data_IF_004807844953
#
_entry.id   IF_004807844953
#
_cell.length_a   1.000
_cell.length_b   1.000
_cell.length_c   1.000
_cell.angle_alpha   90.00
_cell.angle_beta   90.00
_cell.angle_gamma   90.00
#
_symmetry.space_group_name_H-M   'P 1'
#
loop_
_entity.id
_entity.type
_entity.pdbx_description
1 polymer ?
#
# COMPACT_ATOMS: atom_id res chain seq x y z
N UNK A 1 22.65 7.46 1.92
CA UNK A 1 21.95 6.03 2.47
C UNK A 1 20.52 6.47 1.58
N UNK A 2 20.40 6.22 0.57
CA UNK A 2 19.03 6.60 0.34
C UNK A 2 17.49 7.16 0.93
N UNK A 3 17.50 6.20 1.39
CA UNK A 3 16.09 5.65 2.64
C UNK A 3 15.96 6.58 3.66
N UNK A 4 17.65 6.85 4.21
CA UNK A 4 17.86 7.16 5.26
C UNK A 4 17.81 8.70 4.80
N UNK A 5 18.42 9.36 3.89
CA UNK A 5 18.90 10.88 3.26
C UNK A 5 17.55 11.26 2.79
N UNK A 6 16.20 10.36 2.49
CA UNK A 6 15.06 10.88 2.09
C UNK A 6 13.90 10.74 3.65
N UNK A 7 14.27 10.26 4.35
CA UNK A 7 13.30 10.15 5.76
C UNK A 7 14.04 11.10 6.84
N UNK A 8 14.91 12.27 6.52
CA UNK A 8 15.82 13.41 7.21
C UNK A 8 16.67 13.13 7.52
N UNK A 9 17.39 12.03 7.38
CA UNK A 9 18.84 11.64 8.04
C UNK A 9 18.89 10.78 8.75
N UNK A 10 20.24 10.24 9.60
CA UNK A 10 20.12 9.14 11.08
C UNK A 10 18.77 9.26 11.87
N UNK A 11 18.82 10.68 12.02
CA UNK A 11 17.63 10.82 13.58
C UNK A 11 16.37 11.16 12.95
N UNK A 12 16.03 11.53 12.04
CA UNK A 12 14.53 11.34 11.58
C UNK A 12 14.19 10.08 11.09
N UNK A 13 15.02 9.11 10.58
CA UNK A 13 14.85 7.93 10.25
C UNK A 13 14.38 7.14 11.37
N UNK A 14 15.80 6.95 12.53
CA UNK A 14 15.33 6.26 13.63
C UNK A 14 13.87 6.32 14.61
N UNK A 15 13.85 8.40 14.49
CA UNK A 15 12.60 8.54 15.11
C UNK A 15 11.65 7.43 14.69
N UNK A 16 11.44 7.58 12.89
CA UNK A 16 10.25 6.92 12.37
C UNK A 16 10.45 5.66 12.81
N UNK A 17 11.56 4.95 13.03
CA UNK A 17 11.54 3.65 13.43
C UNK A 17 11.10 3.37 14.89
N UNK A 18 11.85 4.21 15.60
CA UNK A 18 10.80 4.23 17.67
C UNK A 18 9.84 4.78 16.93
N UNK A 19 8.68 5.26 16.41
CA UNK A 19 7.31 5.10 16.01
C UNK A 19 6.50 3.91 15.52
N UNK A 20 7.31 2.70 15.29
CA UNK A 20 7.11 1.61 14.88
C UNK A 20 7.11 0.49 16.51
N UNK A 21 7.99 0.97 17.10
CA UNK A 21 8.56 -0.10 18.33
C UNK A 21 7.98 0.00 19.52
N UNK A 22 7.22 1.37 19.48
CA UNK A 22 6.86 2.13 21.12
C UNK A 22 5.59 2.94 20.83
N UNK A 23 4.77 2.71 20.11
CA UNK A 23 3.76 3.40 19.81
C UNK A 23 3.12 2.13 20.49
N UNK A 24 1.87 2.41 20.75
CA UNK A 24 0.28 1.56 21.10
C UNK A 24 0.00 0.71 19.86
N UNK A 25 -0.14 -1.22 20.26
CA UNK A 25 -0.11 -1.71 19.50
C UNK A 25 -1.85 -1.91 18.23
N UNK A 26 -2.28 -1.19 18.90
CA UNK A 26 -4.01 -1.01 18.52
C UNK A 26 -3.93 -0.76 17.25
N UNK A 27 -4.61 -1.92 16.28
CA UNK A 27 -4.53 -1.25 15.05
C UNK A 27 -6.23 -0.78 14.65
N UNK A 28 -6.32 -0.51 13.63
CA UNK A 28 -7.37 0.45 12.92
C UNK A 28 -7.51 -0.29 11.72
N UNK A 29 -8.84 -0.25 11.80
CA UNK A 29 -9.28 -1.02 10.28
C UNK A 29 -9.73 -2.32 10.50
N UNK A 30 -9.44 -3.09 9.31
CA UNK A 30 -10.16 -4.75 9.16
C UNK A 30 -8.53 -5.39 9.93
N UNK A 31 -9.66 -6.44 10.80
CA UNK A 31 -8.52 -7.04 11.85
C UNK A 31 -8.30 -8.61 10.85
N UNK A 32 -6.77 -8.42 10.28
CA UNK A 32 -6.20 -9.42 9.78
C UNK A 32 -5.39 -10.49 10.53
N UNK A 33 -6.06 -11.85 10.00
CA UNK A 33 -5.20 -12.69 10.88
C UNK A 33 -3.41 -13.26 11.36
N UNK A 34 -3.32 -12.53 10.01
CA UNK A 34 -1.63 -12.44 9.38
C UNK A 34 -0.92 -11.35 10.69
N UNK A 35 -1.56 -10.59 11.08
CA UNK A 35 -0.82 -9.50 11.89
C UNK A 35 -0.72 -10.24 13.37
N UNK A 36 0.47 -10.61 14.05
CA UNK A 36 0.31 -11.31 14.95
C UNK A 36 2.40 -10.89 15.42
N UNK A 37 2.80 -11.65 16.83
CA UNK A 37 3.95 -11.02 17.03
C UNK A 37 4.27 -9.55 17.43
N UNK A 38 3.03 -8.60 18.04
CA UNK A 38 3.05 -7.37 17.77
C UNK A 38 3.89 -6.40 19.10
N UNK A 39 5.29 -5.99 18.68
CA UNK A 39 5.56 -4.97 19.35
C UNK A 39 5.46 -3.54 19.04
N UNK A 40 4.56 -3.10 19.60
CA UNK A 40 3.71 -1.68 19.33
C UNK A 40 3.52 -2.23 18.07
N UNK A 41 3.89 -1.49 17.08
CA UNK A 41 3.55 -1.23 15.89
C UNK A 41 4.42 -2.47 15.39
N UNK A 42 5.44 -2.95 15.13
CA UNK A 42 6.55 -4.30 14.59
C UNK A 42 5.00 -5.56 14.62
N UNK A 43 5.34 -6.07 13.36
CA UNK A 43 4.74 -7.40 13.09
C UNK A 43 5.67 -8.72 13.02
N UNK A 44 6.00 -9.29 13.82
CA UNK A 44 6.67 -10.07 13.95
C UNK A 44 6.24 -11.38 12.84
N UNK A 45 5.46 -11.85 13.28
CA UNK A 45 4.76 -12.86 12.21
C UNK A 45 4.35 -12.39 10.92
N UNK A 46 4.73 -11.91 10.11
CA UNK A 46 4.83 -11.62 8.50
C UNK A 46 5.99 -10.79 8.20
N UNK A 47 6.63 -10.95 7.08
CA UNK A 47 7.78 -10.83 6.71
C UNK A 47 8.71 -10.31 6.60
N UNK A 48 7.46 -8.97 6.18
CA UNK A 48 7.67 -7.60 5.82
C UNK A 48 8.74 -6.69 6.94
N UNK A 49 8.32 -7.28 8.24
CA UNK A 49 9.09 -6.76 8.99
C UNK A 49 10.11 -7.07 9.92
N UNK A 50 10.84 -8.69 9.36
CA UNK A 50 11.59 -9.29 10.19
C UNK A 50 12.80 -8.62 10.18
N UNK A 51 13.26 -7.75 9.03
CA UNK A 51 14.51 -7.24 9.11
C UNK A 51 14.76 -5.61 9.80
N UNK A 52 13.15 -5.11 9.87
CA UNK A 52 13.13 -3.62 10.43
C UNK A 52 13.76 -3.16 11.61
N UNK A 53 14.61 -3.94 12.61
CA UNK A 53 15.36 -3.96 13.79
C UNK A 53 16.66 -3.80 13.39
N UNK A 54 17.13 -4.65 12.58
CA UNK A 54 18.39 -4.20 11.79
C UNK A 54 18.44 -3.53 11.58
N UNK A 55 17.80 -2.09 10.70
CA UNK A 55 17.88 -1.04 10.17
C UNK A 55 18.86 -0.13 11.46
N UNK A 56 18.72 0.08 12.46
CA UNK A 56 18.98 0.88 13.07
C UNK A 56 20.96 0.63 13.19
N UNK A 57 21.47 -0.16 12.87
CA UNK A 57 22.54 -0.16 12.75
C UNK A 57 23.00 0.62 11.34
N UNK A 58 22.36 0.98 10.08
CA UNK A 58 22.34 1.72 8.96
C UNK A 58 22.32 3.55 9.75
N UNK A 59 21.55 3.46 10.27
CA UNK A 59 21.73 4.49 11.13
C UNK A 59 22.47 4.94 11.88
N UNK A 60 23.92 4.18 12.58
CA UNK A 60 24.72 3.97 14.01
C UNK A 60 24.28 4.22 14.63
N UNK A 61 22.79 3.31 15.67
CA UNK A 61 22.35 2.99 16.19
C UNK A 61 22.49 1.83 16.74
N UNK A 62 23.12 0.88 16.52
CA UNK A 62 23.50 -0.22 16.82
C UNK A 62 23.07 -0.89 18.25
N UNK A 63 23.13 -0.45 19.05
CA UNK A 63 22.87 -0.92 20.51
C UNK A 63 21.16 -0.66 20.46
N UNK A 64 20.32 0.00 19.60
CA UNK A 64 19.48 -0.36 19.77
C UNK A 64 18.38 -1.58 18.63
N UNK A 65 19.58 -1.98 17.57
CA UNK A 65 18.88 -2.98 16.73
C UNK A 65 19.42 -4.30 18.19
N UNK A 66 20.25 -4.31 19.00
CA UNK A 66 20.83 -5.56 19.49
C UNK A 66 19.34 -5.48 21.40
N UNK A 67 18.89 -4.75 21.50
CA UNK A 67 17.76 -3.96 22.53
C UNK A 67 16.28 -4.87 21.70
N UNK A 68 16.18 -4.70 20.72
CA UNK A 68 15.18 -5.10 19.96
C UNK A 68 15.08 -6.38 19.45
N UNK A 69 16.03 -6.93 18.54
CA UNK A 69 16.74 -8.06 18.21
C UNK A 69 16.49 -8.89 19.31
N UNK A 70 16.58 -8.62 21.08
CA UNK A 70 17.24 -9.46 22.48
C UNK A 70 15.45 -9.65 22.42
N UNK A 71 14.82 -8.40 22.89
CA UNK A 71 13.32 -8.36 22.60
C UNK A 71 12.74 -9.39 21.73
N UNK A 72 12.53 -9.75 20.88
CA UNK A 72 12.34 -10.29 20.07
C UNK A 72 12.48 -11.44 19.83
N UNK A 73 13.26 -12.09 20.16
CA UNK A 73 13.99 -13.55 20.63
C UNK A 73 13.83 -14.31 21.91
N UNK A 74 13.25 -13.08 22.81
CA UNK A 74 12.80 -13.64 24.34
C UNK A 74 11.29 -13.52 24.32
N UNK A 75 10.82 -12.26 23.54
CA UNK A 75 8.98 -12.21 24.06
C UNK A 75 8.32 -13.20 22.88
N UNK A 76 8.82 -13.59 21.67
CA UNK A 76 8.28 -13.98 20.20
C UNK A 76 8.63 -15.39 20.20
N UNK A 77 9.10 -15.68 20.59
CA UNK A 77 9.93 -17.52 20.60
C UNK A 77 10.03 -18.44 22.13
N UNK A 78 9.42 -19.50 21.63
CA UNK A 78 9.30 -20.52 23.18
C UNK A 78 9.48 -21.89 22.80
N UNK A 79 10.03 -22.73 23.39
CA UNK A 79 9.67 -24.05 22.99
C UNK A 79 8.35 -24.90 23.50
N UNK A 80 7.61 -24.08 23.59
CA UNK A 80 6.62 -24.53 23.58
C UNK A 80 5.30 -24.81 22.02
N UNK A 81 4.12 -25.52 22.11
CA UNK A 81 3.70 -26.25 20.71
C UNK A 81 2.75 -24.87 19.99
N UNK A 82 2.81 -23.42 21.05
CA UNK A 82 2.21 -22.47 20.63
C UNK A 82 3.79 -21.72 20.63
N UNK A 83 5.02 -21.96 20.26
CA UNK A 83 5.87 -21.10 20.52
C UNK A 83 6.49 -20.03 19.43
N UNK A 84 5.57 -20.25 18.30
CA UNK A 84 6.07 -19.19 17.23
C UNK A 84 5.12 -18.31 17.17
N UNK A 85 4.92 -16.73 16.70
CA UNK A 85 3.97 -16.17 16.80
C UNK A 85 3.54 -15.65 15.67
N UNK A 86 3.52 -16.60 14.56
CA UNK A 86 2.67 -16.60 13.43
C UNK A 86 2.97 -17.83 12.55
N UNK A 87 2.57 -17.81 11.14
CA UNK A 87 2.90 -18.67 10.41
C UNK A 87 4.50 -19.09 10.55
N UNK A 88 5.16 -20.28 10.39
CA UNK A 88 6.69 -20.56 10.36
C UNK A 88 7.04 -20.15 9.10
N UNK A 89 5.99 -20.32 7.61
CA UNK A 89 6.39 -19.97 6.65
C UNK A 89 7.37 -20.71 5.68
N UNK A 90 7.37 -21.94 5.91
CA UNK A 90 8.04 -23.25 5.46
C UNK A 90 9.63 -23.03 6.15
N UNK A 91 9.50 -22.44 7.38
CA UNK A 91 11.36 -22.23 8.16
C UNK A 91 11.49 -20.67 8.19
N UNK A 92 10.65 -20.00 7.68
CA UNK A 92 11.36 -18.58 7.42
C UNK A 92 11.35 -17.57 8.29
N UNK A 93 10.48 -18.10 9.70
CA UNK A 93 10.69 -17.82 11.28
C UNK A 93 11.43 -18.39 11.68
N UNK A 94 11.82 -19.97 11.47
CA UNK A 94 12.97 -20.76 12.20
C UNK A 94 14.51 -20.08 11.76
N UNK A 95 14.50 -19.91 11.01
CA UNK A 95 15.65 -19.45 9.94
C UNK A 95 16.07 -18.26 10.67
N UNK A 96 15.08 -16.86 10.97
CA UNK A 96 15.05 -15.76 11.23
C UNK A 96 15.88 -16.12 12.86
N UNK A 97 15.10 -16.62 13.71
CA UNK A 97 15.18 -17.05 15.11
C UNK A 97 16.79 -17.62 15.28
N UNK A 98 16.80 -18.51 13.99
CA UNK A 98 18.76 -19.11 14.40
C UNK A 98 20.10 -18.27 14.07
N UNK A 99 19.60 -17.48 13.10
CA UNK A 99 21.01 -16.23 12.40
C UNK A 99 20.54 -15.56 13.20
N UNK A 100 19.66 -14.95 14.08
CA UNK A 100 19.87 -13.77 15.06
C UNK A 100 19.98 -13.89 16.11
N UNK A 101 19.58 -15.17 16.64
CA UNK A 101 20.29 -15.76 18.52
C UNK A 101 22.05 -15.80 18.23
N UNK A 102 22.61 -16.44 16.77
CA UNK A 102 23.82 -16.29 16.15
C UNK A 102 24.51 -14.97 16.52
N UNK A 103 23.63 -14.07 16.08
CA UNK A 103 23.92 -12.60 16.63
C UNK A 103 24.48 -11.65 15.16
N UNK A 104 23.74 -12.34 13.92
CA UNK A 104 23.73 -11.65 13.09
C UNK A 104 22.36 -12.13 11.58
N UNK A 105 22.33 -11.24 11.16
CA UNK A 105 21.08 -11.31 9.98
C UNK A 105 22.04 -10.80 9.14
N UNK A 106 21.41 -11.51 7.56
CA UNK A 106 20.92 -10.90 6.45
C UNK A 106 19.66 -10.19 5.99
N UNK A 107 20.34 -8.99 6.14
CA UNK A 107 19.56 -8.05 5.97
C UNK A 107 18.60 -7.51 4.48
N UNK A 108 20.08 -7.65 3.41
CA UNK A 108 19.80 -7.69 1.96
C UNK A 108 20.55 -9.28 1.25
N UNK A 109 19.65 -10.32 1.48
CA UNK A 109 20.24 -11.46 1.04
C UNK A 109 20.69 -11.15 -0.68
N UNK A 110 21.85 -11.88 -0.98
CA UNK A 110 23.08 -11.58 -2.05
C UNK A 110 23.90 -10.42 -1.93
N UNK A 111 23.81 -9.35 -0.94
CA UNK A 111 24.70 -8.16 -0.70
C UNK A 111 26.40 -8.85 -0.19
N UNK A 112 26.42 -10.39 0.41
CA UNK A 112 27.32 -11.12 1.13
C UNK A 112 27.99 -10.14 2.27
N UNK A 113 26.41 -9.72 3.11
CA UNK A 113 26.82 -8.60 4.11
C UNK A 113 25.63 -9.28 5.06
N UNK A 114 26.20 -9.77 6.15
CA UNK A 114 25.10 -9.80 7.73
C UNK A 114 25.50 -8.70 8.65
N UNK A 115 24.14 -8.39 8.88
CA UNK A 115 24.49 -7.37 9.85
C UNK A 115 24.44 -7.49 11.63
N UNK A 116 25.15 -7.15 12.16
CA UNK A 116 25.40 -8.00 13.19
C UNK A 116 24.38 -7.35 14.62
N UNK A 117 23.77 -8.07 14.98
CA UNK A 117 22.95 -8.05 15.99
C UNK A 117 23.23 -8.45 17.51
N UNK A 118 22.77 -9.19 18.54
CA UNK A 118 23.97 -9.80 19.71
C UNK A 118 23.30 -11.10 19.91
N UNK A 119 24.19 -12.12 20.06
CA UNK A 119 24.12 -13.28 20.08
C UNK A 119 23.82 -13.85 21.54
N UNK A 120 23.09 -15.19 21.49
CA UNK A 120 21.74 -15.03 22.42
C UNK A 120 22.83 -16.13 23.64
N UNK A 121 23.54 -16.81 23.10
CA UNK A 121 24.44 -18.19 23.49
C UNK A 121 25.83 -17.54 23.69
N UNK A 122 26.88 -17.83 24.72
CA UNK A 122 27.59 -17.84 24.91
C UNK A 122 28.80 -18.55 24.36
N UNK A 123 28.52 -19.50 22.89
CA UNK A 123 29.23 -20.09 22.43
C UNK A 123 28.15 -20.99 20.75
N UNK A 124 28.49 -20.72 19.78
CA UNK A 124 28.09 -21.26 18.82
C UNK A 124 29.30 -21.72 17.80
N UNK A 125 29.07 -22.60 17.29
CA UNK A 125 30.12 -23.33 15.79
C UNK A 125 28.90 -23.54 15.07
N UNK A 126 29.47 -22.95 13.75
CA UNK A 126 29.09 -23.47 12.55
C UNK A 126 29.79 -23.86 12.05
N UNK A 127 29.52 -25.38 11.04
CA UNK A 127 30.01 -26.33 10.53
C UNK A 127 30.22 -25.98 9.85
N UNK A 128 30.72 -25.18 8.49
CA UNK A 128 31.03 -25.12 7.46
C UNK A 128 30.74 -26.21 5.94
N UNK A 129 30.54 -26.52 4.90
CA UNK A 129 30.09 -27.50 3.79
C UNK A 129 32.10 -27.77 3.16
N UNK A 130 32.58 -26.83 3.83
CA UNK A 130 34.04 -27.08 3.10
C UNK A 130 34.89 -27.30 4.27
N UNK A 131 34.03 -27.80 5.29
CA UNK A 131 34.78 -28.87 6.24
C UNK A 131 35.54 -28.30 7.54
N UNK A 132 35.31 -26.57 7.14
CA UNK A 132 36.24 -25.55 8.13
C UNK A 132 34.84 -25.45 9.42
N UNK A 133 35.28 -24.58 10.49
CA UNK A 133 34.43 -24.00 11.35
C UNK A 133 34.62 -22.36 11.48
N UNK A 134 33.52 -21.99 11.64
CA UNK A 134 33.65 -20.40 12.23
C UNK A 134 32.40 -20.51 13.32
N UNK A 135 33.84 -20.27 14.49
CA UNK A 135 33.20 -20.15 16.04
C UNK A 135 32.84 -18.77 16.32
N UNK A 136 31.80 -18.69 17.30
CA UNK A 136 31.07 -17.55 17.70
C UNK A 136 31.21 -17.44 19.41
N UNK A 137 32.02 -16.67 19.48
CA UNK A 137 32.24 -16.14 21.28
C UNK A 137 31.74 -15.20 22.06
N UNK A 138 30.59 -15.48 23.20
CA UNK A 138 30.52 -14.21 23.45
C UNK A 138 29.83 -14.38 24.90
N UNK A 139 30.74 -14.45 25.76
CA UNK A 139 30.80 -14.69 27.27
C UNK A 139 29.80 -14.46 27.91
N UNK A 140 28.65 -14.72 28.68
CA UNK A 140 27.17 -13.73 29.26
C UNK A 140 26.76 -13.22 28.33
N UNK A 141 26.42 -13.58 27.17
CA UNK A 141 25.19 -13.49 26.57
C UNK A 141 23.84 -13.61 26.73
N UNK A 142 23.80 -14.56 27.58
CA UNK A 142 22.45 -14.67 28.45
C UNK A 142 21.97 -13.30 29.33
N UNK A 143 22.84 -13.46 29.84
CA UNK A 143 22.34 -12.10 30.62
C UNK A 143 22.73 -10.66 29.83
N UNK A 144 23.45 -10.14 29.18
CA UNK A 144 23.85 -9.13 28.72
C UNK A 144 23.64 -9.01 27.10
N UNK A 145 22.55 -8.12 26.92
CA UNK A 145 22.09 -7.95 25.89
C UNK A 145 22.57 -6.78 24.41
N UNK A 146 23.97 -6.39 25.11
CA UNK A 146 24.63 -5.57 24.17
C UNK A 146 25.60 -5.94 23.93
N UNK A 147 26.92 -5.42 22.75
CA UNK A 147 28.29 -5.80 22.60
C UNK A 147 28.69 -4.19 22.77
N UNK A 148 30.12 -4.36 23.70
CA UNK A 148 30.95 -3.74 23.64
C UNK A 148 32.17 -3.30 22.62
N UNK A 149 32.67 -4.75 22.53
CA UNK A 149 33.56 -4.36 21.36
C UNK A 149 33.89 -5.98 20.41
N UNK A 150 34.28 -6.68 19.48
CA UNK A 150 34.26 -7.28 18.57
C UNK A 150 35.84 -7.46 18.30
N UNK A 151 36.09 -8.88 17.98
CA UNK A 151 37.34 -9.51 17.60
C UNK A 151 37.06 -10.72 16.67
N UNK A 152 37.72 -10.29 15.15
CA UNK A 152 37.57 -11.37 14.30
C UNK A 152 38.71 -11.83 13.85
N UNK A 153 39.38 -12.99 14.61
CA UNK A 153 40.45 -13.78 14.37
C UNK A 153 41.68 -13.38 15.30
N UNK A 154 40.72 -12.49 16.34
CA UNK A 154 41.96 -12.15 17.49
C UNK A 154 41.98 -10.42 16.71
N UNK A 155 42.31 -9.59 15.84
CA UNK A 155 42.46 -8.53 15.80
C UNK A 155 40.51 -7.66 15.85
N UNK A 156 41.29 -7.00 16.34
CA UNK A 156 39.40 -5.62 16.64
C UNK A 156 38.92 -5.47 15.28
N UNK A 157 37.64 -4.91 15.77
CA UNK A 157 36.73 -5.57 14.70
C UNK A 157 35.70 -4.17 15.05
N UNK A 158 35.97 -3.31 14.21
CA UNK A 158 34.69 -2.00 14.51
C UNK A 158 33.59 -2.12 13.83
N UNK A 159 33.03 -2.98 12.79
CA UNK A 159 32.36 -2.97 11.94
C UNK A 159 30.65 -3.50 12.60
N UNK A 160 29.86 -3.25 12.23
CA UNK A 160 28.42 -3.61 12.13
C UNK A 160 28.05 -4.78 11.54
N UNK A 161 28.74 -5.31 10.66
CA UNK A 161 28.56 -6.31 10.17
C UNK A 161 29.64 -7.32 9.53
N UNK A 162 29.29 -7.92 9.03
CA UNK A 162 30.23 -9.40 8.33
C UNK A 162 29.94 -9.57 7.15
N UNK A 163 30.95 -9.91 6.42
CA UNK A 163 30.90 -10.05 4.89
C UNK A 163 30.95 -11.62 4.71
N UNK A 164 30.29 -12.06 3.83
CA UNK A 164 30.59 -13.30 3.60
C UNK A 164 31.94 -14.06 3.70
N UNK A 165 33.53 -13.21 3.01
CA UNK A 165 34.63 -13.73 2.77
C UNK A 165 34.85 -13.39 4.31
N UNK A 166 34.24 -13.18 5.46
CA UNK A 166 34.82 -13.14 6.97
C UNK A 166 34.26 -14.60 7.03
N UNK A 167 33.81 -15.13 6.84
CA UNK A 167 32.87 -16.42 7.35
C UNK A 167 33.56 -17.66 6.50
N UNK A 168 33.62 -17.60 5.12
CA UNK A 168 33.76 -19.04 4.35
C UNK A 168 34.35 -19.48 4.68
N UNK A 169 35.62 -18.80 4.90
CA UNK A 169 37.14 -19.80 5.39
C UNK A 169 36.77 -20.10 6.65
N UNK A 170 36.14 -19.67 7.76
CA UNK A 170 36.24 -20.54 8.68
C UNK A 170 36.63 -19.25 9.88
N UNK A 171 37.14 -19.71 10.80
CA UNK A 171 37.73 -18.57 11.77
C UNK A 171 37.11 -18.57 13.69
N UNK A 172 37.41 -17.24 14.34
CA UNK A 172 36.66 -16.82 15.32
C UNK A 172 36.13 -15.52 15.46
N UNK A 173 34.78 -15.52 15.65
CA UNK A 173 34.29 -14.03 15.80
C UNK A 173 34.05 -13.83 17.24
N UNK A 174 34.77 -13.48 18.39
CA UNK A 174 34.68 -12.77 19.89
C UNK A 174 34.05 -11.71 19.87
N UNK A 175 32.85 -11.69 20.97
CA UNK A 175 31.92 -10.74 21.42
C UNK A 175 32.73 -10.26 23.03
N UNK A 176 32.80 -9.04 23.13
CA UNK A 176 32.91 -8.67 24.37
C UNK A 176 31.42 -7.97 24.72
N UNK A 177 30.44 -9.08 25.57
CA UNK A 177 29.23 -8.69 25.84
C UNK A 177 29.30 -7.47 26.90
N UNK A 178 28.01 -6.90 27.36
CA UNK A 178 28.04 -6.13 28.15
C UNK A 178 25.95 -5.73 28.44
N UNK A 179 26.36 -5.58 30.30
CA UNK A 179 24.36 -4.72 30.38
C UNK A 179 24.14 -3.57 30.16
N UNK A 180 25.04 -3.04 29.19
CA UNK A 180 24.59 -1.58 29.27
C UNK A 180 24.77 -0.75 27.52
N UNK A 181 24.15 -0.39 26.94
CA UNK A 181 24.23 -0.04 25.57
C UNK A 181 25.30 1.05 25.36
N UNK A 182 26.13 0.61 24.51
CA UNK A 182 27.44 1.84 24.00
C UNK A 182 27.22 2.56 22.71
N UNK A 183 26.91 3.48 22.89
CA UNK A 183 26.21 4.02 22.03
C UNK A 183 27.23 4.64 20.94
N UNK A 184 28.56 4.33 21.47
CA UNK A 184 29.95 4.69 19.90
C UNK A 184 30.41 3.60 18.87
N UNK A 185 29.32 2.56 19.50
CA UNK A 185 29.69 0.95 18.57
C UNK A 185 29.10 1.12 17.77
N UNK A 186 29.52 0.98 16.42
CA UNK A 186 28.78 1.23 15.20
C UNK A 186 28.17 2.60 14.66
N UNK A 187 28.92 3.58 15.20
CA UNK A 187 28.08 5.19 14.88
C UNK A 187 29.06 5.52 13.53
N UNK A 188 30.14 5.23 13.91
CA UNK A 188 31.09 6.14 12.61
C UNK A 188 30.54 5.43 11.31
N UNK A 189 30.28 5.88 10.29
CA UNK A 189 29.67 5.56 8.75
C UNK A 189 30.49 4.55 8.04
N UNK A 190 31.97 4.40 8.02
CA UNK A 190 32.41 3.04 8.18
C UNK A 190 32.74 1.91 8.36
N UNK A 191 32.17 2.11 9.85
CA UNK A 191 31.34 0.92 10.46
C UNK A 191 29.95 0.42 10.25
N UNK A 192 29.24 0.83 9.85
CA UNK A 192 27.88 0.81 9.46
C UNK A 192 27.87 -0.16 7.99
N UNK A 193 26.75 -1.37 8.07
CA UNK A 193 26.57 -1.72 6.33
C UNK A 193 26.14 -0.49 5.86
N UNK A 194 25.93 -0.81 4.23
CA UNK A 194 25.34 0.21 3.33
C UNK A 194 24.71 -0.68 2.20
N UNK A 195 23.73 -0.10 1.91
CA UNK A 195 23.08 -1.10 0.63
C UNK A 195 22.52 0.61 -0.45
N UNK A 196 23.56 0.43 -1.55
CA UNK A 196 23.28 1.35 -2.43
C UNK A 196 23.36 0.52 -4.27
N UNK A 197 22.10 1.00 -5.24
CA UNK A 197 22.38 1.04 -5.97
C UNK A 197 23.63 1.16 -7.27
N UNK A 198 24.36 0.46 -7.13
CA UNK A 198 25.92 1.21 -8.07
C UNK A 198 25.58 0.97 -9.72
N UNK A 199 24.92 -0.29 -9.97
CA UNK A 199 24.76 -0.32 -11.42
C UNK A 199 23.06 -0.16 -11.46
N UNK A 200 22.52 -0.25 -13.18
CA UNK A 200 21.36 -0.05 -13.34
C UNK A 200 20.29 0.72 -12.49
N UNK A 201 20.97 2.05 -12.13
CA UNK A 201 20.28 3.06 -11.89
C UNK A 201 18.73 3.23 -11.83
N UNK A 202 18.20 3.00 -10.80
CA UNK A 202 16.67 3.34 -10.92
C UNK A 202 16.47 5.18 -11.10
N UNK A 203 15.91 5.48 -11.70
CA UNK A 203 15.26 6.92 -11.60
C UNK A 203 13.63 6.47 -10.90
N UNK A 204 13.74 7.10 -9.71
CA UNK A 204 12.03 6.68 -9.02
C UNK A 204 10.62 7.96 -9.76
N UNK A 205 9.63 7.19 -9.94
CA UNK A 205 8.61 7.72 -10.98
C UNK A 205 7.68 8.51 -9.81
N UNK A 206 7.92 10.42 -10.39
CA UNK A 206 7.75 11.37 -9.74
C UNK A 206 5.68 10.80 -9.40
N UNK A 207 5.22 11.49 -8.57
CA UNK A 207 4.23 11.89 -8.07
C UNK A 207 3.12 13.13 -8.51
N UNK A 208 1.85 12.91 -8.54
CA UNK A 208 0.92 14.38 -8.12
C UNK A 208 0.14 14.01 -6.78
N UNK A 209 -0.02 15.35 -6.60
CA UNK A 209 -0.91 15.86 -5.46
C UNK A 209 -1.87 16.74 -5.91
N UNK A 210 -2.88 16.69 -5.32
CA UNK A 210 -4.33 17.69 -5.34
C UNK A 210 -5.28 17.21 -4.68
N UNK A 211 -6.14 18.61 -4.50
CA UNK A 211 -7.43 18.31 -3.72
C UNK A 211 -8.40 17.45 -4.28
N UNK A 212 -8.88 16.57 -3.22
CA UNK A 212 -10.25 15.87 -3.58
C UNK A 212 -9.77 14.68 -4.89
N UNK A 213 -10.61 14.12 -5.50
CA UNK A 213 -10.12 13.00 -6.41
C UNK A 213 -10.30 13.20 -7.92
N UNK A 214 -9.39 14.50 -8.06
CA UNK A 214 -9.04 14.31 -9.79
C UNK A 214 -10.04 15.35 -10.61
N UNK A 215 -11.62 15.78 -10.08
CA UNK A 215 -12.70 16.22 -10.83
C UNK A 215 -12.97 17.45 -10.00
N UNK A 216 -12.97 18.80 -10.64
CA UNK A 216 -13.33 19.69 -10.41
C UNK A 216 -14.52 20.24 -11.83
N UNK A 217 -14.77 21.80 -10.87
CA UNK A 217 -15.88 22.38 -12.05
C UNK A 217 -15.07 23.83 -12.05
N UNK A 218 -14.50 24.67 -11.96
CA UNK A 218 -13.91 25.61 -12.53
C UNK A 218 -12.27 25.72 -12.93
N UNK A 219 -11.40 25.01 -11.81
CA UNK A 219 -9.53 24.64 -11.74
C UNK A 219 -9.48 23.23 -10.60
N UNK A 220 -8.31 23.25 -11.65
CA UNK A 220 -7.61 22.24 -10.26
C UNK A 220 -6.08 22.84 -10.30
N UNK A 221 -5.73 23.14 -8.98
CA UNK A 221 -4.65 23.00 -8.67
C UNK A 221 -4.03 21.75 -8.80
N UNK A 222 -2.45 21.00 -9.07
CA UNK A 222 -1.63 19.79 -9.29
C UNK A 222 -0.40 20.56 -8.98
N UNK A 223 0.03 19.64 -8.01
CA UNK A 223 1.10 19.61 -7.17
C UNK A 223 2.00 18.65 -7.87
N UNK A 224 3.17 18.62 -8.29
CA UNK A 224 3.90 18.12 -8.88
C UNK A 224 5.59 17.66 -8.09
N UNK A 225 5.37 16.32 -7.63
CA UNK A 225 6.61 15.89 -6.91
C UNK A 225 7.38 14.94 -7.10
N UNK A 226 9.03 15.20 -7.23
CA UNK A 226 10.01 14.74 -7.42
C UNK A 226 10.17 13.68 -6.21
N UNK A 227 10.58 12.51 -6.41
CA UNK A 227 11.50 11.70 -5.35
C UNK A 227 12.49 12.15 -5.00
N UNK A 228 13.68 12.46 -5.93
CA UNK A 228 14.85 13.23 -5.69
C UNK A 228 14.79 14.67 -6.13
N UNK A 229 15.76 15.17 -5.17
CA UNK A 229 15.05 17.11 -5.31
C UNK A 229 16.07 17.50 -6.98
N UNK A 230 16.92 16.52 -7.14
CA UNK A 230 17.77 16.93 -8.55
C UNK A 230 16.99 16.47 -9.73
N UNK A 231 15.80 15.55 -9.40
CA UNK A 231 15.35 15.01 -10.57
C UNK A 231 14.72 16.71 -11.49
N UNK A 232 14.26 16.01 -12.70
CA UNK A 232 13.77 16.97 -13.62
C UNK A 232 12.38 15.94 -14.10
N UNK A 233 11.15 16.56 -13.64
CA UNK A 233 9.57 15.89 -14.10
C UNK A 233 9.53 16.49 -15.10
N UNK A 234 9.16 15.55 -16.09
CA UNK A 234 8.42 16.38 -17.19
C UNK A 234 6.79 16.10 -17.33
N UNK A 235 5.64 16.71 -17.74
CA UNK A 235 4.54 16.72 -17.49
C UNK A 235 3.74 16.96 -19.02
N UNK A 236 3.93 15.40 -19.55
CA UNK A 236 3.20 15.32 -20.66
C UNK A 236 0.96 15.89 -20.81
N UNK A 237 1.23 16.96 -21.63
CA UNK A 237 -0.57 17.02 -22.01
C UNK A 237 -0.68 16.05 -22.86
N UNK A 238 -2.12 15.90 -22.73
CA UNK A 238 -2.62 14.80 -24.06
C UNK A 238 -2.86 15.75 -25.38
N UNK A 239 -2.45 17.01 -25.01
CA UNK A 239 -2.45 17.90 -26.71
C UNK A 239 -1.46 17.82 -27.12
N UNK A 240 0.02 17.00 -26.66
CA UNK A 240 1.31 17.05 -26.97
C UNK A 240 1.92 18.14 -26.41
N UNK A 241 1.99 18.94 -25.73
CA UNK A 241 2.31 20.05 -25.06
C UNK A 241 3.37 19.30 -23.75
N UNK A 242 4.78 19.97 -23.27
CA UNK A 242 4.97 19.27 -22.46
C UNK A 242 5.61 20.47 -21.37
N UNK A 243 5.37 20.35 -20.03
CA UNK A 243 6.29 21.41 -19.11
C UNK A 243 7.48 20.38 -18.19
N UNK A 244 8.55 21.45 -17.97
CA UNK A 244 9.50 20.46 -17.27
C UNK A 244 9.51 21.44 -15.50
N UNK A 245 9.73 20.41 -15.17
CA UNK A 245 9.65 20.80 -12.95
C UNK A 245 10.78 20.32 -12.50
N UNK A 246 11.66 21.28 -12.00
CA UNK A 246 13.29 20.50 -11.16
C UNK A 246 12.49 20.20 -9.41
N UNK A 247 12.77 19.26 -9.07
CA UNK A 247 12.29 18.52 -7.66
C UNK A 247 10.51 18.69 -7.71
N UNK A 248 10.34 20.17 -7.37
CA UNK A 248 8.82 20.12 -7.31
C UNK A 248 8.25 21.27 -8.09
N UNK A 249 7.10 20.97 -8.22
CA UNK A 249 6.51 22.83 -8.69
C UNK A 249 4.91 22.66 -8.69
N UNK A 250 4.15 23.00 -9.40
CA UNK A 250 2.86 23.09 -9.23
C UNK A 250 2.24 23.81 -10.86
N UNK A 251 1.19 23.14 -11.39
CA UNK A 251 -0.04 24.36 -12.64
C UNK A 251 -1.09 24.31 -12.05
N UNK A 252 -1.78 25.07 -12.68
CA UNK A 252 -3.51 24.70 -12.53
C UNK A 252 -3.75 24.23 -13.59
N UNK A 253 -4.98 23.43 -13.71
CA UNK A 253 -5.82 22.94 -15.18
C UNK A 253 -7.46 23.29 -14.58
N UNK A 254 -7.55 23.96 -16.27
CA UNK A 254 -9.00 24.30 -15.99
C UNK A 254 -10.04 23.76 -16.92
N UNK A 255 -9.31 22.75 -17.53
CA UNK A 255 -10.71 21.97 -18.26
C UNK A 255 -9.93 20.31 -18.55
N UNK A 256 -10.83 19.22 -18.58
CA UNK A 256 -10.76 17.69 -18.37
C UNK A 256 -9.62 17.71 -19.06
N UNK A 257 -8.49 16.72 -18.90
CA UNK A 257 -7.43 16.73 -19.39
C UNK A 257 -6.89 15.16 -18.80
N UNK A 258 -6.01 14.52 -19.96
CA UNK A 258 -5.31 13.29 -19.60
C UNK A 258 -3.72 13.83 -19.20
N UNK A 259 -3.09 13.69 -18.33
CA UNK A 259 -1.81 13.88 -17.68
C UNK A 259 -0.65 12.30 -17.91
N UNK A 260 0.60 12.85 -18.37
CA UNK A 260 1.71 11.67 -17.99
C UNK A 260 2.63 12.39 -17.98
N UNK A 261 3.23 11.80 -16.34
CA UNK A 261 4.48 11.92 -15.87
C UNK A 261 5.56 11.23 -15.80
N UNK A 262 6.94 12.00 -16.13
CA UNK A 262 7.99 10.84 -15.95
C UNK A 262 9.44 11.86 -15.05
N UNK A 263 9.88 11.03 -14.44
CA UNK A 263 11.34 11.94 -13.94
C UNK A 263 12.39 11.36 -15.02
N UNK A 264 13.55 12.89 -14.95
CA UNK A 264 14.53 12.19 -15.35
C UNK A 264 16.05 12.49 -14.50
N UNK A 265 16.70 11.83 -14.55
CA UNK A 265 18.01 11.97 -13.72
C UNK A 265 19.65 11.21 -14.27
N UNK A 266 20.08 11.06 -15.47
CA UNK A 266 20.85 10.26 -16.28
C UNK A 266 19.73 9.12 -16.91
N UNK A 267 18.60 8.51 -16.21
CA UNK A 267 18.37 7.95 -16.78
C UNK A 267 16.66 8.38 -16.91
N UNK A 268 15.69 7.90 -17.37
CA UNK A 268 14.23 8.00 -17.23
C UNK A 268 13.61 6.98 -16.51
N UNK A 269 12.13 7.83 -15.51
CA UNK A 269 11.70 6.57 -14.72
C UNK A 269 10.69 6.01 -15.58
N UNK A 270 9.69 5.36 -14.92
CA UNK A 270 8.54 4.84 -15.95
C UNK A 270 7.07 5.99 -15.81
N UNK A 271 7.06 6.13 -16.57
CA UNK A 271 5.30 6.74 -16.95
C UNK A 271 4.40 7.06 -15.97
N UNK A 272 4.19 7.39 -15.55
CA UNK A 272 2.48 7.72 -14.11
C UNK A 272 1.65 8.52 -15.01
N UNK A 273 0.40 7.57 -15.42
CA UNK A 273 -0.50 8.78 -16.19
C UNK A 273 -1.26 8.68 -15.30
N UNK A 274 -2.15 10.09 -15.59
CA UNK A 274 -3.52 10.59 -14.10
C UNK A 274 -4.73 11.32 -15.63
N UNK A 275 -5.78 11.10 -15.03
CA UNK A 275 -7.26 11.63 -15.70
C UNK A 275 -7.79 12.58 -14.63
N UNK A 276 -7.94 13.55 -15.48
CA UNK A 276 -8.78 14.50 -14.46
C UNK A 276 -10.14 15.28 -15.51
N UNK A 277 -10.64 15.29 -14.41
CA UNK A 277 -12.36 15.52 -15.14
C UNK A 277 -12.90 17.22 -14.75
N UNK A 278 -13.06 18.00 -15.46
CA UNK A 278 -13.71 19.25 -15.46
C UNK A 278 -15.69 18.40 -15.48
N UNK A 279 -16.51 19.18 -14.59
CA UNK A 279 -17.42 18.75 -14.15
C UNK A 279 -18.28 20.06 -14.04
N UNK A 280 -19.76 20.19 -15.01
CA UNK A 280 -20.51 21.08 -14.75
C UNK A 280 -20.70 21.66 -13.25
N UNK A 281 -20.81 23.02 -13.18
CA UNK A 281 -21.27 23.58 -11.98
C UNK A 281 -22.56 23.10 -11.99
N UNK A 282 -22.83 23.61 -10.22
CA UNK A 282 -24.41 23.60 -9.80
C UNK A 282 -24.45 22.02 -9.96
N UNK A 283 -23.68 21.20 -10.54
CA UNK A 283 -24.60 19.23 -10.25
C UNK A 283 -23.99 18.94 -8.61
N UNK A 284 -25.34 18.11 -8.04
CA UNK A 284 -24.94 17.43 -7.03
C UNK A 284 -25.76 16.49 -7.03
N UNK A 285 -25.38 15.21 -6.07
CA UNK A 285 -26.74 14.00 -6.11
C UNK A 285 -26.70 13.69 -4.53
N UNK A 286 -27.81 13.25 -4.29
CA UNK A 286 -27.93 12.73 -3.06
C UNK A 286 -28.09 11.01 -2.99
N UNK A 287 -27.81 10.44 -2.59
CA UNK A 287 -27.75 8.75 -2.92
C UNK A 287 -28.83 8.43 -1.20
N UNK A 288 -29.79 7.85 -1.73
CA UNK A 288 -30.91 7.68 -0.86
C UNK A 288 -30.73 6.15 0.05
N UNK A 289 -30.10 5.55 -1.00
CA UNK A 289 -30.24 4.42 -0.24
C UNK A 289 -28.14 4.22 0.57
N UNK A 290 -28.33 3.24 1.40
CA UNK A 290 -26.79 2.88 1.60
C UNK A 290 -25.77 2.36 0.96
N UNK A 291 -24.49 2.67 0.16
CA UNK A 291 -23.68 1.54 -0.50
C UNK A 291 -22.77 1.14 0.59
N UNK A 292 -21.63 0.26 0.85
CA UNK A 292 -21.15 -0.50 1.24
C UNK A 292 -19.78 0.77 1.45
N UNK A 293 -19.42 0.78 2.72
CA UNK A 293 -18.09 2.11 3.63
C UNK A 293 -16.71 0.73 2.35
N UNK A 294 -16.96 -0.60 1.91
CA UNK A 294 -16.04 -0.97 0.90
C UNK A 294 -15.62 -0.49 -0.30
N UNK A 295 -16.56 0.11 -0.38
CA UNK A 295 -16.73 0.57 -2.24
C UNK A 295 -17.67 1.52 -2.68
N UNK A 296 -17.03 2.61 -1.80
CA UNK A 296 -17.22 3.85 -2.16
C UNK A 296 -17.50 4.86 -3.56
N UNK A 297 -16.21 4.21 -4.10
CA UNK A 297 -16.37 4.76 -5.60
C UNK A 297 -15.57 6.50 -4.88
N UNK A 298 -15.09 6.93 -3.87
CA UNK A 298 -14.83 8.10 -3.67
C UNK A 298 -16.15 9.08 -3.17
N UNK A 299 -16.56 8.02 -2.35
CA UNK A 299 -18.01 8.62 -1.71
C UNK A 299 -18.96 8.72 -2.51
N UNK A 300 -20.06 10.26 -2.19
CA UNK A 300 -20.97 10.02 -2.98
C UNK A 300 -20.85 11.01 -4.36
N UNK A 301 -20.04 11.70 -4.65
CA UNK A 301 -20.35 12.50 -5.56
C UNK A 301 -19.59 11.34 -6.90
N UNK A 302 -18.92 10.10 -6.41
CA UNK A 302 -18.68 9.16 -7.17
C UNK A 302 -19.32 8.99 -8.69
N UNK A 303 -20.50 9.08 -8.32
CA UNK A 303 -21.91 8.70 -9.59
C UNK A 303 -21.65 9.63 -10.57
N UNK A 304 -21.35 10.58 -10.27
CA UNK A 304 -22.09 11.96 -11.07
C UNK A 304 -19.81 12.98 -11.64
N UNK A 305 -19.29 12.05 -11.08
CA UNK A 305 -17.57 12.32 -11.18
C UNK A 305 -17.13 12.28 -13.09
N UNK A 306 -17.67 12.23 -13.52
CA UNK A 306 -17.28 11.57 -14.67
C UNK A 306 -16.19 10.27 -15.36
N UNK A 307 -15.69 10.11 -13.81
CA UNK A 307 -15.24 8.93 -13.78
C UNK A 307 -15.63 7.27 -13.90
N UNK A 308 -14.87 6.66 -15.05
CA UNK A 308 -14.93 5.56 -15.72
C UNK A 308 -14.41 4.08 -15.34
N UNK A 309 -15.30 3.08 -14.26
CA UNK A 309 -14.88 2.06 -13.50
C UNK A 309 -14.34 1.25 -15.00
N UNK A 310 -13.00 0.41 -14.26
CA UNK A 310 -12.79 -0.75 -15.63
C UNK A 310 -13.44 -1.78 -15.29
N UNK A 311 -12.91 -2.67 -16.23
CA UNK A 311 -13.50 -4.06 -15.87
C UNK A 311 -12.95 -4.70 -14.54
N UNK A 312 -11.73 -4.27 -14.23
CA UNK A 312 -11.63 -4.80 -12.59
C UNK A 312 -12.15 -3.97 -11.93
N UNK A 313 -13.07 -3.98 -11.02
CA UNK A 313 -13.65 -3.39 -10.24
C UNK A 313 -12.96 -3.46 -8.82
N UNK A 314 -11.94 -4.12 -8.33
CA UNK A 314 -11.30 -4.10 -7.58
C UNK A 314 -9.89 -2.35 -7.46
N UNK A 315 -10.28 -1.92 -8.26
CA UNK A 315 -9.58 -0.41 -8.34
C UNK A 315 -10.06 0.67 -7.72
N UNK A 316 -11.39 0.42 -7.30
CA UNK A 316 -11.98 1.76 -6.57
C UNK A 316 -13.25 2.42 -7.14
N UNK A 317 -13.42 2.19 -8.39
CA UNK A 317 -13.96 3.32 -8.95
C UNK A 317 -15.21 2.47 -8.90
N UNK A 318 -16.34 1.92 -8.32
CA UNK A 318 -17.04 1.72 -8.32
C UNK A 318 -17.80 1.27 -7.19
N UNK A 319 -19.30 1.77 -6.80
CA UNK A 319 -19.60 1.97 -5.90
C UNK A 319 -20.82 0.63 -5.42
N UNK A 320 -20.66 0.45 -4.52
CA UNK A 320 -21.46 -1.17 -4.06
C UNK A 320 -22.41 -1.19 -3.60
N UNK A 321 -23.58 -2.23 -3.72
CA UNK A 321 -24.85 -1.83 -2.85
C UNK A 321 -24.51 -3.70 -2.24
N UNK A 322 -24.71 -4.24 -0.99
CA UNK A 322 -24.86 -5.24 -0.65
C UNK A 322 -26.51 -5.66 -0.35
N UNK A 323 -26.87 -6.46 -1.12
CA UNK A 323 -28.53 -6.87 -0.80
C UNK A 323 -29.31 -5.62 -1.06
N UNK A 324 -28.82 -4.63 -1.62
CA UNK A 324 -29.77 -3.33 -1.55
C UNK A 324 -30.01 -2.58 -3.08
N UNK A 325 -30.92 -2.25 -3.08
CA UNK A 325 -30.94 -1.19 -4.58
C UNK A 325 -29.99 -0.11 -4.03
N UNK A 326 -30.28 0.03 -5.38
CA UNK A 326 -29.01 1.93 -5.99
C UNK A 326 -30.80 3.06 -6.04
N UNK A 327 -30.98 3.81 -5.03
CA UNK A 327 -31.43 5.04 -5.67
C UNK A 327 -30.87 6.27 -5.04
N UNK A 328 -30.66 6.93 -6.13
CA UNK A 328 -30.19 8.62 -6.03
C UNK A 328 -30.73 9.82 -6.99
N UNK A 329 -30.86 10.76 -6.21
CA UNK A 329 -30.80 11.81 -7.04
C UNK A 329 -30.13 12.70 -7.36
N UNK A 330 -30.05 13.00 -8.54
CA UNK A 330 -29.15 14.12 -9.10
C UNK A 330 -29.89 15.14 -9.12
N UNK A 331 -29.16 16.18 -8.93
CA UNK A 331 -29.79 17.86 -9.40
C UNK A 331 -28.58 18.11 -10.56
N UNK A 332 -28.73 18.59 -11.42
CA UNK A 332 -28.23 19.25 -12.57
C UNK A 332 -27.55 21.38 -12.23
N UNK A 333 -28.86 21.48 -11.06
CA UNK A 333 -28.63 22.95 -10.66
C UNK A 333 -29.65 23.67 -11.78
N UNK A 334 -29.35 23.36 -13.12
CA UNK A 334 -30.43 24.20 -13.53
C UNK A 334 -31.13 23.20 -14.57
N UNK A 335 -32.65 23.65 -14.99
CA UNK A 335 -33.42 22.72 -15.96
C UNK A 335 -32.83 22.74 -17.55
N UNK A 336 -32.19 21.66 -18.20
CA UNK A 336 -31.95 21.37 -19.34
C UNK A 336 -32.14 20.44 -19.93
N UNK A 337 -31.91 20.40 -21.60
CA UNK A 337 -32.19 19.53 -22.39
C UNK A 337 -31.06 18.30 -22.41
N UNK A 338 -32.01 17.08 -21.81
CA UNK A 338 -30.90 15.51 -21.84
C UNK A 338 -31.84 14.85 -22.81
N UNK A 339 -30.87 14.99 -23.39
CA UNK A 339 -30.89 13.63 -24.57
C UNK A 339 -31.23 12.12 -24.24
N UNK A 340 -30.34 11.43 -23.20
CA UNK A 340 -30.51 10.10 -22.58
C UNK A 340 -29.66 10.49 -20.98
N UNK A 341 -30.50 9.28 -20.10
CA UNK A 341 -29.63 8.85 -18.64
C UNK A 341 -29.40 7.72 -19.32
N UNK A 342 -27.95 7.18 -18.25
CA UNK A 342 -28.06 6.11 -18.24
C UNK A 342 -27.20 5.93 -16.75
N UNK A 343 -27.79 4.84 -16.11
CA UNK A 343 -26.74 3.94 -14.79
C UNK A 343 -25.34 2.65 -15.76
N UNK A 344 -24.01 2.56 -15.17
CA UNK A 344 -23.36 2.07 -15.90
C UNK A 344 -23.36 0.89 -14.59
N UNK A 345 -23.38 -0.82 -14.43
CA UNK A 345 -22.82 -1.24 -13.69
C UNK A 345 -22.13 -2.28 -14.53
N UNK A 346 -21.67 -3.62 -13.88
CA UNK A 346 -20.61 -4.64 -13.53
C UNK A 346 -20.86 -5.75 -13.34
N UNK A 347 -20.84 -6.57 -13.92
CA UNK A 347 -21.75 -8.03 -13.57
C UNK A 347 -20.10 -8.90 -13.45
N UNK A 348 -19.81 -9.57 -12.43
CA UNK A 348 -18.75 -10.81 -11.98
C UNK A 348 -19.27 -11.83 -11.10
N UNK A 349 -20.07 -12.92 -11.69
CA UNK A 349 -20.92 -13.86 -10.72
C UNK A 349 -19.98 -14.80 -9.69
N UNK A 350 -18.40 -14.45 -10.04
CA UNK A 350 -17.86 -15.41 -9.08
C UNK A 350 -17.74 -14.39 -7.94
N UNK A 351 -18.16 -13.40 -8.33
CA UNK A 351 -17.23 -12.12 -6.48
C UNK A 351 -18.75 -11.74 -6.51
N UNK A 352 -20.31 -12.26 -6.78
CA UNK A 352 -21.59 -12.29 -6.55
C UNK A 352 -21.56 -11.17 -6.65
N UNK A 353 -21.71 -10.52 -7.74
CA UNK A 353 -21.80 -8.74 -8.55
C UNK A 353 -22.97 -9.23 -9.70
N UNK A 354 -23.77 -8.99 -9.14
CA UNK A 354 -24.69 -8.95 -10.93
C UNK A 354 -25.27 -7.30 -11.26
N UNK A 355 -26.01 -7.61 -12.77
CA UNK A 355 -26.43 -6.65 -12.86
C UNK A 355 -27.69 -6.27 -12.02
N UNK A 356 -28.32 -5.26 -12.17
CA UNK A 356 -29.45 -4.55 -11.58
C UNK A 356 -30.78 -5.69 -12.60
N UNK A 357 -31.51 -5.70 -11.98
CA UNK A 357 -33.15 -6.59 -12.68
C UNK A 357 -33.83 -5.86 -13.82
N UNK A 358 -33.89 -4.32 -12.98
CA UNK A 358 -34.54 -3.59 -13.66
C UNK A 358 -33.84 -2.63 -13.28
N UNK A 359 -33.70 -1.23 -14.05
CA UNK A 359 -33.69 0.34 -13.79
C UNK A 359 -34.27 1.35 -14.32
N UNK A 360 -34.85 2.00 -13.61
CA UNK A 360 -35.98 3.22 -13.54
C UNK A 360 -35.39 4.41 -13.24
N UNK A 361 -35.75 5.53 -14.24
CA UNK A 361 -35.31 6.81 -14.36
C UNK A 361 -36.64 7.77 -14.42
N UNK A 362 -36.60 8.66 -13.42
CA UNK A 362 -37.71 9.57 -13.17
C UNK A 362 -36.79 10.80 -13.12
N UNK A 363 -37.67 11.61 -13.54
CA UNK A 363 -37.42 13.10 -13.64
C UNK A 363 -38.07 14.18 -13.01
N UNK A 364 -38.09 15.35 -13.07
CA UNK A 364 -38.22 16.35 -11.96
C UNK A 364 -37.96 17.65 -12.30
N UNK A 365 -39.05 18.78 -12.21
CA UNK A 365 -38.49 20.06 -12.18
C UNK A 365 -38.10 20.80 -10.86
N UNK A 366 -38.56 20.30 -10.01
CA UNK A 366 -38.75 20.80 -8.15
C UNK A 366 -38.28 19.85 -7.24
N UNK A 367 -37.89 18.88 -7.83
CA UNK A 367 -36.90 18.00 -6.87
C UNK A 367 -37.61 17.11 -5.83
N UNK A 368 -39.59 17.07 -6.06
CA UNK A 368 -40.53 17.06 -5.23
C UNK A 368 -41.28 15.92 -5.95
N UNK A 369 -41.50 16.28 -7.04
CA UNK A 369 -42.47 15.56 -7.97
C UNK A 369 -41.71 14.78 -8.97
N UNK A 370 -41.68 13.45 -8.61
CA UNK A 370 -41.13 12.56 -9.87
C UNK A 370 -41.98 11.99 -10.95
N UNK A 371 -41.78 12.26 -12.14
CA UNK A 371 -42.22 11.07 -13.08
C UNK A 371 -41.74 10.27 -13.65
N UNK A 372 -41.93 8.65 -14.04
CA UNK A 372 -41.33 7.37 -14.69
C UNK A 372 -40.88 8.21 -15.95
N UNK A 373 -40.01 8.50 -16.51
CA UNK A 373 -39.36 8.58 -17.97
C UNK A 373 -39.26 7.56 -18.56
N UNK A 374 -38.39 6.26 -18.23
CA UNK A 374 -38.64 5.03 -18.83
C UNK A 374 -38.08 3.98 -17.49
N UNK A 375 -38.41 2.39 -17.98
CA UNK A 375 -37.95 1.34 -16.93
C UNK A 375 -37.52 0.53 -17.93
N UNK A 376 -35.88 -0.13 -17.32
CA UNK A 376 -35.70 -1.04 -18.79
C UNK A 376 -35.40 -2.10 -17.95
N UNK A 377 -35.53 -3.25 -18.35
CA UNK A 377 -35.39 -4.47 -17.68
C UNK A 377 -34.04 -5.10 -18.36
N UNK A 378 -33.22 -5.95 -17.44
CA UNK A 378 -32.16 -6.21 -17.69
C UNK A 378 -32.78 -7.79 -18.30
N UNK A 379 -31.87 -7.87 -19.72
CA UNK A 379 -31.87 -9.04 -20.34
C UNK A 379 -30.68 -9.79 -20.21
N UNK A 380 -29.45 -9.17 -19.37
CA UNK A 380 -27.94 -9.81 -19.60
C UNK A 380 -27.83 -11.35 -18.64
N UNK A 381 -27.99 -11.91 -18.82
CA UNK A 381 -27.91 -13.64 -18.17
C UNK A 381 -27.11 -13.47 -16.82
N UNK A 382 -27.82 -13.71 -15.87
CA UNK A 382 -27.06 -13.52 -14.33
C UNK A 382 -26.01 -14.63 -14.33
N UNK A 383 -25.96 -15.71 -15.32
CA UNK A 383 -25.07 -16.77 -15.17
C UNK A 383 -23.61 -16.58 -16.72
N UNK A 384 -24.20 -15.41 -16.81
CA UNK A 384 -23.09 -15.35 -17.75
C UNK A 384 -21.82 -14.78 -17.40
N UNK A 385 -21.02 -15.82 -17.45
CA UNK A 385 -19.52 -16.11 -16.98
C UNK A 385 -18.72 -14.57 -17.62
N UNK A 386 -17.66 -14.23 -16.36
CA UNK A 386 -17.14 -13.00 -16.76
C UNK A 386 -17.18 -11.33 -16.29
N UNK A 387 -16.28 -10.80 -16.55
CA UNK A 387 -16.40 -9.89 -16.29
C UNK A 387 -17.35 -9.06 -17.16
N UNK A 388 -18.52 -8.02 -16.72
CA UNK A 388 -19.13 -7.49 -17.89
C UNK A 388 -20.06 -6.12 -17.60
N UNK A 389 -19.53 -5.06 -18.55
CA UNK A 389 -19.87 -3.81 -17.88
C UNK A 389 -21.14 -3.47 -19.11
N UNK A 390 -22.39 -3.01 -18.62
CA UNK A 390 -23.28 -2.58 -19.49
C UNK A 390 -23.80 -1.13 -18.78
N UNK A 391 -24.17 -0.47 -20.22
CA UNK A 391 -24.79 0.93 -19.71
C UNK A 391 -26.19 0.76 -19.98
N UNK A 392 -27.42 1.19 -19.24
CA UNK A 392 -29.16 1.19 -19.23
C UNK A 392 -29.21 2.08 -19.67
N UNK A 393 -29.02 2.92 -21.21
CA UNK A 393 -29.23 4.19 -21.23
C UNK A 393 -30.87 4.18 -21.65
N UNK A 394 -31.60 5.12 -21.25
CA UNK A 394 -33.02 5.87 -21.73
C UNK A 394 -32.76 6.04 -23.40
N UNK A 395 -33.94 5.88 -23.92
CA UNK A 395 -34.55 5.63 -25.21
C UNK A 395 -34.93 7.11 -25.48
N UNK A 396 -35.35 7.72 -24.50
CA UNK A 396 -36.22 9.33 -24.44
C UNK A 396 -35.76 10.40 -24.04
N UNK A 397 -35.55 11.60 -24.98
CA UNK A 397 -35.05 13.13 -24.73
C UNK A 397 -36.17 13.69 -23.74
N UNK A 398 -35.57 14.60 -23.07
CA UNK A 398 -36.43 15.32 -22.08
C UNK A 398 -35.69 16.41 -21.38
N UNK A 399 -36.67 17.31 -21.29
CA UNK A 399 -36.26 18.89 -20.40
C UNK A 399 -36.54 18.54 -18.78
N UNK A 400 -35.41 18.63 -18.13
CA UNK A 400 -35.97 18.50 -16.54
C UNK A 400 -34.28 18.85 -16.01
N UNK A 401 -34.52 19.09 -14.21
CA UNK A 401 -33.47 19.75 -13.76
C UNK A 401 -33.02 18.48 -12.65
N UNK A 402 -34.20 17.47 -12.08
CA UNK A 402 -33.55 16.75 -11.65
C UNK A 402 -33.55 15.22 -11.80
N UNK A 403 -33.15 14.16 -11.98
CA UNK A 403 -33.39 13.03 -12.68
C UNK A 403 -32.76 11.85 -10.88
N UNK A 404 -33.43 11.09 -10.89
CA UNK A 404 -33.71 9.93 -10.05
C UNK A 404 -33.49 9.12 -10.46
N UNK A 405 -32.29 7.88 -10.24
CA UNK A 405 -32.29 6.60 -10.60
C UNK A 405 -32.43 5.98 -9.62
N UNK A 406 -33.14 4.23 -9.71
CA UNK A 406 -33.85 3.38 -9.45
C UNK A 406 -33.21 2.36 -9.86
N UNK A 407 -31.93 1.24 -9.26
CA UNK A 407 -31.74 -0.11 -10.07
C UNK A 407 -32.25 -1.00 -8.70
N UNK A 408 -32.69 -1.98 -9.27
CA UNK A 408 -33.05 -3.00 -8.57
C UNK A 408 -32.07 -4.34 -7.78
N UNK A 409 -31.26 -4.20 -6.97
CA UNK A 409 -30.87 -5.34 -6.55
C UNK A 409 -31.76 -6.70 -6.65
N UNK A 410 -30.80 -7.77 -7.26
CA UNK A 410 -31.13 -9.63 -7.12
C UNK A 410 -31.49 -9.71 -5.64
N UNK A 411 -30.86 -8.51 -4.61
CA UNK A 411 -31.09 -9.41 -3.32
C UNK A 411 -29.98 -10.01 -2.39
N UNK A 412 -30.20 -11.12 -3.22
CA UNK A 412 -29.34 -12.82 -2.43
C UNK A 412 -28.94 -12.91 -4.09
N UNK A 413 -27.85 -13.89 -4.20
CA UNK A 413 -27.16 -15.08 -4.89
C UNK A 413 -28.45 -15.92 -5.13
N UNK A 414 -28.48 -15.95 -6.77
CA UNK A 414 -29.56 -16.60 -7.45
C UNK A 414 -29.07 -18.23 -6.96
N UNK A 415 -30.22 -19.33 -7.24
CA UNK A 415 -30.23 -20.80 -6.77
C UNK A 415 -28.88 -21.41 -7.28
N UNK A 416 -29.18 -21.03 -8.50
CA UNK A 416 -27.55 -21.82 -9.27
C UNK A 416 -26.10 -21.44 -9.19
N UNK A 417 -26.33 -20.46 -8.19
CA UNK A 417 -24.64 -19.51 -7.25
C UNK A 417 -24.06 -20.57 -6.08
N UNK A 418 -22.81 -20.94 -6.39
CA UNK A 418 -22.19 -21.64 -5.27
C UNK A 418 -22.30 -21.19 -3.97
N UNK A 419 -22.78 -19.72 -3.65
CA UNK A 419 -23.03 -19.05 -2.45
C UNK A 419 -24.79 -19.16 -2.67
N UNK A 420 -25.43 -19.84 -3.11
CA UNK A 420 -26.87 -19.18 -2.87
C UNK A 420 -27.76 -18.67 -1.60
N UNK A 421 -28.62 -17.96 -1.62
CA UNK A 421 -28.89 -17.17 -0.55
C UNK A 421 -28.45 -16.42 0.15
N UNK A 422 -26.82 -16.05 -0.32
CA UNK A 422 -26.22 -15.23 0.41
C UNK A 422 -26.75 -13.85 -0.07
N UNK A 423 -26.06 -12.72 0.06
CA UNK A 423 -26.71 -10.64 -0.22
C UNK A 423 -25.29 -11.57 -1.61
N UNK A 424 -26.41 -10.13 -2.35
CA UNK A 424 -25.57 -10.12 -3.65
C UNK A 424 -25.22 -8.55 -3.79
N UNK A 425 -24.15 -8.17 -4.60
CA UNK A 425 -23.45 -7.20 -4.84
C UNK A 425 -24.35 -6.33 -6.06
N UNK A 426 -24.48 -5.00 -5.81
CA UNK A 426 -24.54 -4.34 -7.21
C UNK A 426 -23.83 -3.12 -7.33
N UNK A 427 -23.29 -3.13 -8.10
CA UNK A 427 -22.16 -2.12 -8.20
C UNK A 427 -22.79 -0.99 -9.48
N UNK A 428 -22.30 0.01 -9.18
CA UNK A 428 -22.08 1.17 -10.35
C UNK A 428 -21.14 2.43 -10.31
N UNK A 429 -20.83 2.90 -11.42
CA UNK A 429 -19.40 3.59 -11.84
C UNK A 429 -19.96 4.87 -12.08
N UNK A 430 -21.34 5.06 -12.54
CA UNK A 430 -21.82 6.75 -12.79
C UNK A 430 -23.08 6.64 -13.71
N UNK A 431 -23.66 7.52 -13.31
CA UNK A 431 -25.14 7.72 -13.50
C UNK A 431 -24.33 8.89 -15.10
N UNK A 432 -24.66 8.89 -16.26
CA UNK A 432 -24.17 8.86 -16.82
C UNK A 432 -25.92 10.32 -17.53
N UNK A 433 -25.63 11.40 -18.05
CA UNK A 433 -26.40 12.45 -18.59
C UNK A 433 -26.08 13.53 -19.70
N UNK A 434 -26.36 12.71 -20.71
CA UNK A 434 -25.93 13.57 -21.75
C UNK A 434 -26.79 14.57 -22.65
#
# INVERSE_FOLDING_TARGET
>A
NTLIDLMGGDEAFCTKLDSCFFTDSKTSGRVQADVTGLIGQYCHGNEPSQHTAYLYAYAGKAYRTQELVRRILTELYSNRPDGICGNDDAGQMSAWFVMSAMGFYPVCPASNQYVIGAPLFDKVTINLENGKKFEIIAQGAEQNAYVRSLKLNGKEYDKTYLNYDDIKDGGVLEFAMTDKPIMEFGRAESSRPTSRIKDNLICISPSLSYEGTGTFTDSLTVDVNAFCKDDTIVVEFGDGTCRNFLGEGSFSIHDSRNIVIYAKNGTSSQSVECRFYKIPKGRSIKILTKYDPQYTAGGDQGLIDLKRGTDNWKLGCWQGYWGEDLEAVTDLGEKQRIKRVGGNFIQDEKSWIFMPLTVEYHVSDDGINFRLLEKIDNEIPQDKSGCITHTFFTSKEINARYIKIKAKNTGVNPDWHLSKGEKAWLFTDEIIIE
#
